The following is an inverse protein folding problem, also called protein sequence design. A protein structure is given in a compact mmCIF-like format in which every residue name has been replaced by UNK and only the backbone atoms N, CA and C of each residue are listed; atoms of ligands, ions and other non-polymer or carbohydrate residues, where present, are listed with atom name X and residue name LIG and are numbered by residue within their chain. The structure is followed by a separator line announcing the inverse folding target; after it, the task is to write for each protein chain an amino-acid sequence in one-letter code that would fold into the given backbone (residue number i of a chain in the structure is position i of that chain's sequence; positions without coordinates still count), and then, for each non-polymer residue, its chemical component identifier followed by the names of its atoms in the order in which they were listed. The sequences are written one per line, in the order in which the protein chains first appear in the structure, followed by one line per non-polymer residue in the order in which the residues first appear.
data_IF_019136264459
#
_entry.id   IF_019136264459
#
_cell.length_a   1.000
_cell.length_b   1.000
_cell.length_c   1.000
_cell.angle_alpha   90.00
_cell.angle_beta   90.00
_cell.angle_gamma   90.00
#
_symmetry.space_group_name_H-M   'P 1'
#
loop_
_entity.id
_entity.type
_entity.pdbx_description
1 polymer ?
#
# COMPACT_ATOMS: atom_id res chain seq x y z
N UNK A 1 7.22 6.61 -11.18
CA UNK A 1 7.14 5.22 -11.27
C UNK A 1 7.14 4.75 -9.57
N UNK A 2 5.65 4.71 -9.31
CA UNK A 2 5.59 4.24 -7.83
C UNK A 2 4.86 2.84 -7.91
N UNK A 3 6.09 2.25 -6.25
CA UNK A 3 6.02 0.91 -5.90
C UNK A 3 5.44 1.04 -4.70
N UNK A 4 4.10 0.28 -4.99
CA UNK A 4 3.26 -0.39 -3.82
C UNK A 4 3.94 -1.43 -3.19
N UNK A 5 4.17 -1.32 -1.88
CA UNK A 5 4.62 -2.58 -1.59
C UNK A 5 4.12 -2.92 0.43
N UNK A 6 3.88 -3.88 0.94
CA UNK A 6 3.15 -4.27 1.57
C UNK A 6 2.92 -5.48 2.03
N UNK A 7 2.38 -6.18 3.43
CA UNK A 7 1.96 -7.28 3.45
C UNK A 7 0.77 -8.03 2.58
N UNK A 8 0.87 -9.39 2.91
CA UNK A 8 -0.45 -10.03 2.41
C UNK A 8 -1.92 -9.61 2.97
N UNK A 9 -2.73 -9.57 1.91
CA UNK A 9 -4.30 -8.64 2.16
C UNK A 9 -4.02 -7.69 3.29
N UNK A 10 -3.08 -6.86 2.83
CA UNK A 10 -2.81 -5.49 3.39
C UNK A 10 -4.04 -4.57 2.16
N UNK A 11 -4.32 -4.81 0.75
CA UNK A 11 -4.56 -4.31 -0.05
C UNK A 11 -4.61 -3.51 -1.13
N UNK A 12 -3.01 -3.96 -1.44
CA UNK A 12 -2.33 -3.16 -2.57
C UNK A 12 -3.06 -2.74 -3.90
N UNK A 13 -3.59 -4.14 -4.40
CA UNK A 13 -4.36 -3.71 -5.38
C UNK A 13 -5.78 -3.53 -5.40
N UNK A 14 -5.94 -3.70 -4.06
CA UNK A 14 -7.51 -2.53 -4.37
C UNK A 14 -7.36 -1.20 -4.26
N UNK A 15 -6.22 -1.02 -3.46
CA UNK A 15 -5.56 0.26 -3.42
C UNK A 15 -5.23 0.99 -5.22
N UNK A 16 -4.47 -0.11 -5.94
CA UNK A 16 -4.12 0.14 -7.47
C UNK A 16 -5.76 0.29 -7.91
N UNK A 17 -6.84 0.04 -7.78
CA UNK A 17 -8.30 -0.38 -8.14
C UNK A 17 -8.77 1.99 -7.63
N UNK A 18 -8.66 1.99 -6.27
CA UNK A 18 -9.05 2.98 -5.84
C UNK A 18 -8.17 4.21 -6.31
N UNK A 19 -6.75 4.03 -6.49
CA UNK A 19 -6.36 4.94 -7.55
C UNK A 19 -6.65 5.36 -8.79
N UNK A 20 -6.56 4.70 -9.64
CA UNK A 20 -6.88 4.16 -11.21
C UNK A 20 -8.88 4.25 -11.10
N UNK A 21 -9.36 4.68 -10.76
CA UNK A 21 -10.65 4.35 -10.78
C UNK A 21 -11.16 3.07 -11.61
N UNK A 22 -10.27 1.92 -11.40
CA UNK A 22 -10.75 0.88 -12.40
C UNK A 22 -10.72 -0.38 -11.51
N UNK A 23 -11.47 -1.46 -11.58
CA UNK A 23 -11.37 -2.87 -11.43
C UNK A 23 -10.27 -3.87 -11.60
N UNK A 24 -8.78 -2.90 -12.51
CA UNK A 24 -7.96 -3.46 -13.44
C UNK A 24 -7.04 -4.55 -12.35
N UNK A 25 -6.79 -4.24 -11.00
CA UNK A 25 -6.15 -4.76 -10.49
C UNK A 25 -7.03 -6.22 -9.56
N UNK A 26 -6.32 -7.51 -9.92
CA UNK A 26 -6.86 -8.69 -8.68
C UNK A 26 -7.11 -8.26 -7.86
N UNK A 27 -8.18 -8.98 -7.39
CA UNK A 27 -8.75 -8.34 -5.64
C UNK A 27 -8.95 -10.23 -4.75
N UNK A 28 -8.49 -10.66 -4.20
CA UNK A 28 -9.62 -11.52 -3.42
C UNK A 28 -9.53 -10.98 -1.99
N UNK A 29 -10.91 -11.59 -1.74
CA UNK A 29 -11.14 -11.14 -0.08
C UNK A 29 -10.52 -12.43 0.96
N UNK A 30 -9.81 -13.64 0.07
CA UNK A 30 -9.02 -14.40 1.33
C UNK A 30 -7.25 -14.11 1.72
N UNK A 31 -6.94 -14.42 2.53
CA UNK A 31 -5.68 -14.16 3.18
C UNK A 31 -4.97 -14.96 2.24
N UNK A 32 -4.62 -16.01 1.05
CA UNK A 32 -4.06 -15.71 0.31
C UNK A 32 -3.83 -15.17 -0.71
N UNK A 33 -2.51 -14.68 -1.05
CA UNK A 33 -2.10 -13.79 -1.91
C UNK A 33 -2.57 -14.03 -3.65
N UNK A 34 -3.07 -13.18 -4.25
CA UNK A 34 -3.33 -13.32 -5.38
C UNK A 34 -2.31 -12.96 -5.99
N UNK A 35 -1.78 -12.35 -6.05
CA UNK A 35 -0.39 -11.42 -6.74
C UNK A 35 0.85 -12.61 -6.34
N UNK A 36 1.18 -12.89 -7.54
CA UNK A 36 2.33 -13.77 -7.62
C UNK A 36 3.23 -12.95 -8.45
N UNK A 37 3.26 -12.38 -9.00
CA UNK A 37 4.91 -11.20 -9.70
C UNK A 37 3.79 -10.10 -9.82
N UNK A 38 4.92 -8.63 -9.99
CA UNK A 38 4.74 -7.59 -10.07
C UNK A 38 4.18 -6.74 -11.59
N UNK A 39 2.86 -6.92 -11.44
CA UNK A 39 1.76 -5.60 -11.83
C UNK A 39 2.52 -4.52 -12.47
N UNK A 40 1.75 -4.05 -13.59
CA UNK A 40 2.00 -2.58 -13.32
C UNK A 40 0.97 -1.86 -14.65
N UNK A 41 0.71 -0.78 -13.48
CA UNK A 41 -0.92 -0.25 -14.35
C UNK A 41 -0.18 1.34 -14.85
N UNK A 42 -0.41 1.28 -16.02
CA UNK A 42 -0.35 2.75 -16.71
C UNK A 42 -1.51 4.05 -16.25
N UNK A 43 -1.51 5.21 -15.56
CA UNK A 43 -2.34 5.62 -14.80
C UNK A 43 -1.95 7.64 -15.32
N UNK A 44 -2.90 7.81 -15.57
CA UNK A 44 -2.82 9.33 -15.69
C UNK A 44 -3.42 10.63 -14.79
N UNK A 45 -2.60 11.14 -13.98
CA UNK A 45 -3.31 11.72 -13.11
C UNK A 45 -3.18 13.19 -13.28
N UNK A 46 -4.31 13.88 -13.54
CA UNK A 46 -4.68 15.39 -13.96
C UNK A 46 -4.86 15.87 -12.52
N UNK A 47 -3.78 17.14 -12.68
CA UNK A 47 -4.44 18.05 -11.71
C UNK A 47 -3.56 19.69 -12.07
N UNK A 48 -4.16 20.88 -11.82
CA UNK A 48 -4.27 21.97 -11.86
C UNK A 48 -3.98 22.07 -13.28
N UNK A 49 -4.48 21.41 -14.27
CA UNK A 49 -4.03 21.45 -15.67
C UNK A 49 -2.53 20.70 -16.30
N UNK A 50 -2.10 20.05 -15.87
CA UNK A 50 -1.20 19.22 -16.24
C UNK A 50 -1.21 17.43 -15.98
N UNK A 51 -1.16 17.17 -16.73
CA UNK A 51 -1.29 15.34 -16.61
C UNK A 51 0.24 14.94 -16.18
N UNK A 52 -0.03 13.67 -15.46
CA UNK A 52 1.05 13.39 -14.80
C UNK A 52 0.67 11.60 -14.96
N UNK A 53 1.65 11.54 -15.92
CA UNK A 53 1.97 9.82 -16.41
C UNK A 53 2.84 8.95 -14.92
N UNK A 54 1.82 8.24 -14.47
CA UNK A 54 2.08 7.46 -13.64
C UNK A 54 2.35 5.50 -14.14
N UNK A 55 3.66 5.02 -13.67
CA UNK A 55 3.46 3.35 -13.57
C UNK A 55 3.04 3.55 -11.77
N UNK A 56 2.23 2.44 -11.99
CA UNK A 56 1.73 1.95 -10.37
C UNK A 56 2.37 0.58 -10.47
N UNK A 57 3.32 0.15 -9.88
CA UNK A 57 3.85 -0.89 -9.60
C UNK A 57 3.30 -2.14 -8.15
N UNK A 58 2.69 -2.60 -8.58
CA UNK A 58 1.74 -3.72 -7.85
C UNK A 58 2.29 -4.77 -7.58
N UNK A 59 2.89 -5.20 -6.10
CA UNK A 59 3.79 -5.76 -5.67
C UNK A 59 3.15 -7.26 -5.25
N UNK A 60 3.86 -8.55 -5.11
CA UNK A 60 3.38 -9.62 -4.24
C UNK A 60 3.70 -9.16 -2.53
N UNK A 61 2.47 -10.17 -1.95
CA UNK A 61 2.58 -9.13 -0.86
C UNK A 61 3.81 -9.91 0.37
N UNK A 62 4.14 -9.08 1.12
CA UNK A 62 4.73 -9.75 2.32
C UNK A 62 4.73 -10.51 3.29
N UNK A 63 5.45 -11.54 3.92
CA UNK A 63 5.07 -12.28 4.92
C UNK A 63 3.25 -13.10 5.26
N UNK A 64 3.28 -14.08 4.30
CA UNK A 64 2.46 -14.80 4.13
C UNK A 64 2.02 -15.55 4.57
N UNK A 65 2.63 -15.71 5.77
CA UNK A 65 2.09 -16.77 6.48
C UNK A 65 2.73 -18.37 5.71
N UNK A 66 2.18 -19.45 6.25
CA UNK A 66 2.13 -20.73 6.14
C UNK A 66 1.72 -21.38 4.99
N UNK A 67 -0.12 -20.59 4.36
CA UNK A 67 -0.54 -20.62 3.59
C UNK A 67 -0.59 -19.66 2.42
N UNK A 68 0.10 -19.18 2.35
CA UNK A 68 0.04 -18.18 0.94
C UNK A 68 1.35 -18.86 0.32
N UNK A 69 0.96 -18.13 -1.18
CA UNK A 69 1.03 -18.72 -2.72
C UNK A 69 2.58 -18.03 -2.28
N UNK A 70 3.50 -17.39 -1.94
CA UNK A 70 4.69 -17.57 -2.72
C UNK A 70 5.03 -17.45 -0.99
N UNK A 71 6.69 -17.87 -1.04
CA UNK A 71 7.56 -18.38 0.72
C UNK A 71 8.14 -16.58 0.58
N UNK A 72 8.14 -16.25 1.87
CA UNK A 72 8.34 -14.58 2.46
C UNK A 72 9.38 -13.76 1.86
N UNK A 73 10.69 -14.83 2.01
CA UNK A 73 11.94 -14.83 1.40
C UNK A 73 12.00 -14.47 0.00
N UNK A 74 11.15 -15.40 -0.54
CA UNK A 74 11.10 -15.16 -2.31
C UNK A 74 9.93 -13.81 -2.47
N UNK A 75 8.92 -13.47 -2.30
CA UNK A 75 8.37 -12.59 -2.26
C UNK A 75 9.36 -10.95 -1.73
N UNK A 76 10.28 -11.29 -0.99
CA UNK A 76 11.21 -10.00 -0.28
C UNK A 76 12.52 -10.04 -1.67
N UNK A 77 12.94 -11.17 -2.09
CA UNK A 77 13.87 -11.02 -3.58
C UNK A 77 13.35 -10.09 -4.59
N UNK A 78 12.01 -10.71 -4.73
CA UNK A 78 11.39 -9.98 -6.14
C UNK A 78 11.40 -8.21 -5.96
N UNK A 79 10.60 -8.33 -4.88
CA UNK A 79 10.63 -6.63 -4.24
C UNK A 79 12.58 -6.02 -4.53
N UNK A 80 13.03 -6.65 -3.91
CA UNK A 80 14.54 -6.20 -4.15
C UNK A 80 14.92 -6.03 -5.52
N UNK A 81 15.03 -6.73 -6.11
CA UNK A 81 15.41 -7.30 -7.46
C UNK A 81 14.61 -6.08 -8.27
N UNK A 82 13.12 -5.76 -8.10
CA UNK A 82 12.53 -4.83 -8.58
C UNK A 82 12.80 -3.49 -8.85
N UNK A 83 13.33 -3.17 -7.16
CA UNK A 83 13.68 -1.97 -6.53
C UNK A 83 14.69 -1.77 -6.97
N UNK A 84 15.95 -2.70 -7.47
CA UNK A 84 17.56 -2.91 -8.10
C UNK A 84 17.25 -1.95 -9.48
N UNK A 85 16.17 -3.06 -10.19
CA UNK A 85 15.88 -2.69 -11.98
C UNK A 85 15.76 -1.18 -11.81
N UNK A 86 14.59 -0.73 -11.52
CA UNK A 86 14.01 0.63 -11.56
C UNK A 86 14.99 1.64 -11.25
N UNK A 87 16.19 1.57 -10.16
CA UNK A 87 16.95 1.97 -9.66
C UNK A 87 17.95 2.51 -10.93
N UNK A 88 17.89 1.29 -11.60
CA UNK A 88 19.12 1.60 -12.21
C UNK A 88 18.69 2.10 -13.74
N UNK A 89 17.18 2.10 -14.04
CA UNK A 89 16.77 2.00 -14.98
C UNK A 89 16.00 3.65 -15.16
N UNK A 90 14.74 3.76 -15.29
CA UNK A 90 14.08 5.08 -15.06
C UNK A 90 13.79 5.57 -13.71
N UNK A 91 14.22 5.07 -12.73
CA UNK A 91 14.25 5.53 -11.59
C UNK A 91 12.68 5.71 -10.56
N UNK A 92 12.85 5.53 -9.30
CA UNK A 92 11.64 5.22 -8.55
C UNK A 92 11.86 6.75 -7.87
N UNK A 93 10.08 7.05 -8.01
CA UNK A 93 9.54 8.37 -7.57
C UNK A 93 8.60 8.75 -6.34
N UNK A 94 8.29 7.12 -5.93
CA UNK A 94 7.59 7.39 -4.81
C UNK A 94 7.23 5.75 -4.58
N UNK A 95 7.59 5.72 -2.96
CA UNK A 95 7.37 4.29 -2.31
C UNK A 95 5.85 4.28 -1.96
N UNK A 96 5.18 3.56 -1.67
CA UNK A 96 3.78 3.62 -1.52
C UNK A 96 3.77 2.33 -0.35
N UNK A 97 4.02 2.14 1.29
CA UNK A 97 3.85 1.71 2.20
C UNK A 97 2.51 1.28 2.63
N UNK A 98 2.02 0.17 1.98
CA UNK A 98 0.60 -0.22 2.14
C UNK A 98 0.21 -1.41 3.02
N UNK A 99 -0.44 -0.63 4.58
CA UNK A 99 -0.62 -1.70 5.92
C UNK A 99 -2.17 -1.51 6.01
N UNK A 100 -2.48 -3.11 7.15
CA UNK A 100 -3.88 -2.94 7.00
C UNK A 100 -3.65 -1.92 8.66
N UNK A 101 -4.64 -1.54 9.08
CA UNK A 101 -4.93 -0.36 10.12
C UNK A 101 -5.31 -1.61 11.86
N UNK A 102 -5.67 -2.80 11.15
CA UNK A 102 -6.11 -3.69 12.22
C UNK A 102 -5.42 -4.49 12.91
N UNK A 103 -4.07 -4.46 12.07
CA UNK A 103 -2.44 -5.84 12.57
C UNK A 103 -1.92 -4.95 13.07
N UNK A 104 -0.83 -5.87 14.01
CA UNK A 104 0.10 -5.19 15.10
C UNK A 104 1.33 -4.53 14.23
N UNK A 105 1.45 -3.35 15.42
CA UNK A 105 2.97 -2.67 15.19
C UNK A 105 4.03 -2.85 14.84
N UNK A 106 4.41 -4.59 15.63
CA UNK A 106 5.57 -4.80 15.07
C UNK A 106 5.72 -5.98 14.18
N UNK A 107 5.01 -6.19 13.01
CA UNK A 107 5.01 -6.66 12.12
C UNK A 107 5.86 -5.61 11.06
N UNK A 108 4.80 -3.95 11.31
CA UNK A 108 4.78 -3.57 10.37
C UNK A 108 6.50 -2.64 10.42
N UNK A 109 6.62 -2.39 11.83
CA UNK A 109 8.37 -2.16 12.00
C UNK A 109 9.14 -2.75 11.42
N UNK A 110 9.11 -4.44 11.72
CA UNK A 110 9.75 -5.54 10.87
C UNK A 110 10.19 -5.21 9.32
N UNK A 111 8.83 -5.18 8.53
CA UNK A 111 8.95 -5.17 7.27
C UNK A 111 9.11 -3.74 6.71
N UNK A 112 8.86 -2.75 7.58
CA UNK A 112 9.29 -1.21 7.45
C UNK A 112 11.31 -1.22 7.39
N UNK A 113 12.14 -1.67 7.86
CA UNK A 113 13.16 -1.70 8.76
C UNK A 113 13.88 -2.43 7.32
N UNK A 114 13.23 -4.03 6.65
CA UNK A 114 13.89 -4.65 5.87
C UNK A 114 14.20 -4.25 4.66
N UNK A 115 12.96 -2.86 4.41
CA UNK A 115 13.40 -2.40 3.07
C UNK A 115 13.62 -0.97 2.90
N UNK A 116 13.57 -0.03 4.15
CA UNK A 116 13.89 1.21 4.41
C UNK A 116 15.59 0.80 4.65
N UNK A 117 16.77 0.33 5.07
CA UNK A 117 17.97 0.21 4.73
C UNK A 117 18.35 -0.15 2.97
N UNK A 118 17.85 -0.57 2.47
CA UNK A 118 17.79 -1.23 1.01
C UNK A 118 17.42 -0.32 0.12
N UNK A 119 16.78 1.13 0.40
CA UNK A 119 16.52 2.15 -0.91
C UNK A 119 16.88 3.38 0.18
N UNK A 120 18.06 3.67 -1.06
CA UNK A 120 18.88 5.05 -0.83
C UNK A 120 17.93 6.20 -0.33
N UNK A 121 18.29 6.68 0.26
CA UNK A 121 17.72 7.88 1.57
C UNK A 121 17.25 9.06 0.66
N UNK A 122 16.60 8.92 -0.75
CA UNK A 122 16.59 10.00 -1.94
C UNK A 122 14.97 9.45 -2.69
N UNK A 123 14.58 8.64 -2.21
CA UNK A 123 13.30 7.87 -2.28
C UNK A 123 12.06 8.27 -1.14
N UNK A 124 11.06 9.17 -1.64
CA UNK A 124 10.24 9.55 -0.08
C UNK A 124 9.62 8.30 -0.37
N UNK A 125 9.31 7.63 1.10
CA UNK A 125 8.48 6.80 1.45
C UNK A 125 7.03 7.76 1.67
N UNK A 126 5.66 6.96 1.60
CA UNK A 126 4.37 7.30 2.03
C UNK A 126 3.90 6.23 2.70
N UNK A 127 3.15 5.89 3.70
CA UNK A 127 2.53 4.86 4.49
C UNK A 127 0.35 4.82 3.98
N UNK A 128 0.31 4.32 3.76
CA UNK A 128 -1.43 4.19 3.13
C UNK A 128 -2.04 3.15 4.10
N UNK A 129 -2.82 3.69 5.00
CA UNK A 129 -3.17 2.41 6.00
C UNK A 129 -4.84 2.31 5.59
N UNK A 130 -5.09 0.98 5.04
CA UNK A 130 -6.21 0.27 4.90
C UNK A 130 -7.30 -0.08 5.66
N UNK A 131 -8.22 -0.63 5.53
CA UNK A 131 -8.99 -1.11 6.44
C UNK A 131 -9.86 -0.30 7.53
N UNK A 132 -9.62 1.00 7.40
CA UNK A 132 -10.27 2.11 8.11
C UNK A 132 -12.08 2.00 8.37
N UNK A 133 -12.97 1.22 7.38
CA UNK A 133 -13.59 1.78 7.51
C UNK A 133 -14.73 1.97 8.85
N UNK A 134 -14.35 1.13 9.50
CA UNK A 134 -15.11 0.72 10.82
C UNK A 134 -14.52 1.54 11.86
N UNK A 135 -13.13 2.62 11.58
CA UNK A 135 -12.60 3.60 12.79
C UNK A 135 -13.66 4.25 13.14
N UNK A 136 -13.80 4.59 14.19
CA UNK A 136 -13.93 6.04 15.48
C UNK A 136 -13.15 6.52 15.95
N UNK A 137 -13.45 7.92 15.54
CA UNK A 137 -15.02 8.86 14.78
C UNK A 137 -14.67 8.95 13.70
N UNK A 138 -13.06 9.05 13.05
CA UNK A 138 -12.85 8.83 11.47
C UNK A 138 -11.97 8.07 10.84
N UNK A 139 -11.33 7.59 9.87
CA UNK A 139 -10.37 6.77 9.80
C UNK A 139 -9.16 7.71 9.79
N UNK A 140 -8.85 8.77 9.78
CA UNK A 140 -7.81 9.69 10.60
C UNK A 140 -7.06 9.46 12.01
N UNK A 141 -8.44 8.88 13.02
CA UNK A 141 -7.93 8.16 14.41
C UNK A 141 -7.03 7.27 14.60
N UNK A 142 -6.82 6.34 13.06
CA UNK A 142 -5.90 5.83 13.23
C UNK A 142 -4.26 6.17 13.61
N UNK A 143 -4.00 7.21 12.56
CA UNK A 143 -2.64 8.21 12.78
C UNK A 143 -2.48 8.45 13.89
N UNK A 144 -3.90 9.21 14.38
CA UNK A 144 -3.23 10.30 15.34
C UNK A 144 -3.06 9.16 16.41
N UNK A 145 -3.32 7.61 16.78
CA UNK A 145 -2.71 7.12 18.01
C UNK A 145 -1.74 6.43 17.39
N UNK A 146 -1.23 5.86 16.50
CA UNK A 146 0.05 5.37 16.12
C UNK A 146 1.49 6.18 15.68
N UNK A 147 0.98 7.50 15.65
CA UNK A 147 2.06 8.55 15.42
C UNK A 147 3.51 8.79 15.86
N UNK A 148 3.31 8.72 17.00
CA UNK A 148 3.87 8.49 18.58
C UNK A 148 4.77 7.32 18.39
N UNK A 149 4.13 6.34 18.26
CA UNK A 149 4.65 5.13 18.38
C UNK A 149 5.58 4.94 16.84
N UNK A 150 5.18 4.79 15.74
CA UNK A 150 5.76 5.40 14.42
C UNK A 150 7.05 5.84 14.72
N UNK A 151 7.06 7.15 15.11
CA UNK A 151 7.89 7.73 15.41
C UNK A 151 9.00 7.48 16.41
N UNK A 152 8.89 6.89 17.19
CA UNK A 152 9.90 6.24 18.83
C UNK A 152 10.27 4.67 17.84
N UNK A 153 9.81 4.30 16.32
CA UNK A 153 10.64 3.18 16.18
C UNK A 153 11.25 3.25 15.01
N UNK A 154 11.60 4.97 14.80
CA UNK A 154 12.64 5.20 13.56
C UNK A 154 11.95 5.35 12.30
N UNK A 155 10.63 4.96 11.99
CA UNK A 155 10.02 5.25 11.27
C UNK A 155 9.80 6.27 10.68
N UNK A 156 10.12 6.60 8.97
CA UNK A 156 9.65 7.82 8.41
C UNK A 156 9.20 8.05 7.59
N UNK A 157 8.14 8.81 7.43
CA UNK A 157 7.29 9.10 6.06
C UNK A 157 7.02 10.50 5.34
N UNK A 158 7.21 10.55 4.29
CA UNK A 158 7.00 12.04 3.43
C UNK A 158 5.38 12.28 3.78
N UNK A 159 4.41 11.14 3.91
CA UNK A 159 3.42 11.70 4.14
C UNK A 159 2.57 10.39 4.56
N UNK A 160 0.95 10.53 4.60
CA UNK A 160 0.52 9.45 4.96
C UNK A 160 -1.64 9.39 4.69
N UNK A 161 -2.03 8.39 4.12
CA UNK A 161 -3.27 8.33 4.33
C UNK A 161 -3.91 7.57 5.01
N UNK A 162 -5.22 7.68 5.30
CA UNK A 162 -6.16 6.77 6.34
C UNK A 162 -7.12 6.47 5.44
N UNK A 163 -7.40 5.74 4.81
CA UNK A 163 -8.58 5.24 3.46
C UNK A 163 -9.06 3.99 4.04
N UNK A 164 -10.15 3.35 3.00
CA UNK A 164 -11.25 2.62 3.00
C UNK A 164 -10.63 1.66 1.14
N UNK A 165 -10.52 0.69 1.07
CA UNK A 165 -10.47 0.42 -0.10
C UNK A 165 -11.22 -0.92 -0.58
N UNK A 166 -12.80 -0.73 0.29
CA UNK A 166 -13.81 -1.48 -0.05
C UNK A 166 -14.27 -1.06 -1.13
N UNK A 167 -15.20 -1.85 -1.72
CA UNK A 167 -15.90 -1.58 -2.87
C UNK A 167 -17.53 -1.46 -2.33
N UNK A 168 -18.18 -0.47 -2.54
CA UNK A 168 -19.28 0.19 -2.76
C UNK A 168 -20.72 -0.82 -3.23
N UNK A 169 -21.63 -1.24 -2.77
CA UNK A 169 -23.00 -1.97 -3.03
C UNK A 169 -24.05 -1.09 -3.14
N UNK A 170 -25.30 -0.76 -3.74
CA UNK A 170 -26.35 0.52 -3.43
C UNK A 170 -26.95 0.14 -2.16
N UNK A 171 -26.54 -1.20 -1.40
CA UNK A 171 -27.54 -1.62 -0.08
C UNK A 171 -26.19 -1.01 0.84
N UNK A 172 -25.04 -0.38 0.78
CA UNK A 172 -24.32 -0.26 1.92
C UNK A 172 -24.30 0.94 2.78
N UNK A 173 -24.44 0.85 3.74
CA UNK A 173 -24.40 1.79 4.38
C UNK A 173 -23.72 3.41 4.87
N UNK A 174 -24.67 4.37 4.69
CA UNK A 174 -24.36 6.03 4.96
C UNK A 174 -22.77 5.90 5.06
N UNK A 175 -22.82 5.44 6.42
CA UNK A 175 -21.15 5.55 7.22
C UNK A 175 -19.79 4.95 6.14
N UNK A 176 -20.37 3.93 5.33
CA UNK A 176 -19.28 2.91 4.73
C UNK A 176 -19.32 3.52 2.89
N UNK A 177 -20.26 4.46 2.59
CA UNK A 177 -20.64 5.49 1.25
C UNK A 177 -19.58 6.50 1.96
N UNK A 178 -20.32 7.41 2.84
CA UNK A 178 -19.13 8.39 3.25
C UNK A 178 -17.73 8.37 3.35
N UNK A 179 -17.08 7.11 3.98
CA UNK A 179 -15.84 6.77 4.18
C UNK A 179 -14.90 6.38 2.87
N UNK A 180 -15.81 5.92 1.63
CA UNK A 180 -15.25 5.88 0.60
C UNK A 180 -15.22 7.18 0.23
N UNK A 181 -16.32 7.62 0.18
CA UNK A 181 -15.72 9.19 -0.54
C UNK A 181 -14.98 10.38 -0.14
N UNK A 182 -14.43 9.86 1.59
CA UNK A 182 -13.45 10.38 1.86
C UNK A 182 -11.77 9.31 1.50
N UNK A 183 -12.04 8.43 0.42
CA UNK A 183 -10.69 7.55 0.43
C UNK A 183 -10.21 8.16 -0.95
#
# INVERSE_FOLDING_TARGET
NIVIFGETGAGKSSLVNLITGTQSAPTSSDAMGCTTKTNVYKHDIVSHNKTLKVKLFDTAGLDEGSEGTVPNKEAQNFLKKLLQTLMEQDGIHLLVYCVQGTRESRALHRNYMSFYSKVKEKVPIVIVVTRLENQDPDMEQWWRKNEQSISNLNMTFAGHACVTTVTIDENDSDKLKRRREQS
#
